data_IF_290951683525
#
_entry.id   IF_290951683525
#
_cell.length_a   1.000
_cell.length_b   1.000
_cell.length_c   1.000
_cell.angle_alpha   90.00
_cell.angle_beta   90.00
_cell.angle_gamma   90.00
#
_symmetry.space_group_name_H-M   'P 1'
#
loop_
_entity.id
_entity.type
_entity.pdbx_description
1 polymer ?
#
# COMPACT_ATOMS: atom_id res chain seq x y z
N UNK A 1 -11.18 -21.74 -2.46
CA UNK A 1 -10.75 -20.72 -1.49
C UNK A 1 -12.12 -20.71 -0.61
N UNK A 2 -12.32 -20.45 0.30
CA UNK A 2 -14.06 -19.66 0.55
C UNK A 2 -14.23 -18.23 0.33
N UNK A 3 -15.16 -18.37 -0.43
CA UNK A 3 -15.93 -16.67 -1.52
C UNK A 3 -15.99 -15.93 -0.22
N UNK A 4 -15.57 -14.39 -0.47
CA UNK A 4 -15.37 -13.02 -0.05
C UNK A 4 -16.94 -12.83 -0.24
N UNK A 5 -17.88 -12.79 1.17
CA UNK A 5 -18.84 -11.71 1.25
C UNK A 5 -18.95 -10.81 0.21
N UNK A 6 -18.01 -10.04 0.14
CA UNK A 6 -17.94 -8.75 -0.88
C UNK A 6 -17.55 -8.99 -1.72
N UNK A 7 -18.93 -8.57 -2.85
CA UNK A 7 -18.47 -8.83 -4.39
C UNK A 7 -18.16 -7.50 -5.11
N UNK A 8 -18.33 -6.43 -5.17
CA UNK A 8 -17.86 -5.09 -5.40
C UNK A 8 -17.00 -4.29 -4.36
N UNK A 9 -16.37 -3.42 -4.93
CA UNK A 9 -16.02 -2.06 -4.55
C UNK A 9 -15.88 -1.04 -5.09
N UNK A 10 -15.36 -0.19 -4.88
CA UNK A 10 -14.97 1.26 -4.97
C UNK A 10 -13.62 1.37 -4.68
N UNK A 11 -12.53 0.94 -5.69
CA UNK A 11 -11.23 1.48 -4.96
C UNK A 11 -11.00 3.20 -4.82
N UNK A 12 -11.07 3.61 -3.88
CA UNK A 12 -10.68 5.11 -3.84
C UNK A 12 -8.99 5.10 -3.37
N UNK A 13 -8.71 5.33 -4.47
CA UNK A 13 -6.91 5.24 -4.71
C UNK A 13 -6.66 5.59 -6.61
N UNK A 14 -5.58 5.76 -6.58
CA UNK A 14 -4.95 6.13 -8.11
C UNK A 14 -3.38 5.24 -8.16
N UNK A 15 -2.87 5.82 -9.41
CA UNK A 15 -1.34 5.56 -9.50
C UNK A 15 -0.89 3.68 -9.79
N UNK A 16 0.22 3.67 -8.33
CA UNK A 16 0.95 2.02 -8.50
C UNK A 16 0.00 1.33 -7.47
N UNK A 17 -0.89 1.93 -6.26
CA UNK A 17 -1.12 1.30 -5.28
C UNK A 17 -2.82 1.34 -6.11
N UNK A 18 -3.30 1.97 -6.56
CA UNK A 18 -4.52 1.75 -7.10
C UNK A 18 -4.49 0.69 -8.12
N UNK A 19 -3.94 0.73 -8.92
CA UNK A 19 -3.42 -0.68 -10.34
C UNK A 19 -3.47 -2.42 -9.46
N UNK A 20 -2.61 -2.11 -8.04
CA UNK A 20 -2.49 -2.70 -7.01
C UNK A 20 -3.67 -3.29 -6.26
N UNK A 21 -4.56 -2.45 -5.51
CA UNK A 21 -5.44 -2.89 -5.35
C UNK A 21 -6.79 -3.40 -6.93
N UNK A 22 -7.09 -2.26 -7.78
CA UNK A 22 -7.58 -3.34 -8.26
C UNK A 22 -7.11 -4.82 -9.25
N UNK A 23 -5.89 -4.76 -9.40
CA UNK A 23 -5.36 -6.40 -9.96
C UNK A 23 -5.44 -7.10 -8.66
N UNK A 24 -5.91 -7.18 -7.37
CA UNK A 24 -5.77 -7.64 -6.12
C UNK A 24 -7.61 -8.17 -6.68
N UNK A 25 -7.90 -7.40 -6.54
CA UNK A 25 -9.73 -7.70 -6.64
C UNK A 25 -10.30 -8.40 -7.91
N UNK A 26 -9.62 -8.38 -8.80
CA UNK A 26 -9.46 -9.30 -9.78
C UNK A 26 -9.44 -10.83 -9.91
N UNK A 27 -7.99 -10.79 -8.71
CA UNK A 27 -7.53 -11.92 -8.37
C UNK A 27 -8.45 -12.86 -7.34
N UNK A 28 -9.18 -11.65 -6.83
CA UNK A 28 -10.41 -12.22 -5.50
C UNK A 28 -11.83 -12.50 -6.47
N UNK A 29 -11.69 -12.61 -7.67
CA UNK A 29 -13.53 -12.23 -8.09
C UNK A 29 -13.93 -10.95 -7.58
N UNK A 30 -13.32 -9.91 -6.81
CA UNK A 30 -14.35 -9.08 -6.30
C UNK A 30 -14.44 -7.82 -7.79
N UNK A 31 -15.71 -7.43 -7.95
CA UNK A 31 -15.23 -6.30 -9.14
C UNK A 31 -15.31 -5.15 -8.80
N UNK A 32 -14.20 -4.15 -9.28
CA UNK A 32 -13.52 -3.10 -8.54
C UNK A 32 -13.91 -1.97 -9.53
N UNK A 33 -14.42 -0.94 -9.00
CA UNK A 33 -14.94 0.21 -9.62
C UNK A 33 -13.62 1.54 -9.63
N UNK A 34 -12.85 1.67 -10.30
CA UNK A 34 -12.00 2.95 -10.15
C UNK A 34 -12.52 4.46 -9.97
N UNK A 35 -12.09 5.11 -9.26
CA UNK A 35 -12.01 6.53 -9.59
C UNK A 35 -11.09 7.43 -10.39
N UNK A 36 -11.61 8.40 -10.53
CA UNK A 36 -10.49 9.29 -11.37
C UNK A 36 -11.00 10.66 -11.54
N UNK A 37 -10.04 11.71 -11.90
CA UNK A 37 -10.31 12.99 -11.90
C UNK A 37 -9.78 12.86 -13.22
N UNK A 38 -10.92 14.35 -13.81
CA UNK A 38 -10.44 14.67 -15.11
C UNK A 38 -8.88 14.71 -16.00
N UNK A 39 -8.04 14.75 -15.09
CA UNK A 39 -6.79 14.70 -15.63
C UNK A 39 -6.36 13.42 -15.69
N UNK A 40 -7.06 12.23 -15.33
CA UNK A 40 -6.24 10.58 -15.14
C UNK A 40 -7.70 9.74 -15.91
N UNK A 41 -8.73 10.92 -16.70
CA UNK A 41 -9.72 9.63 -17.80
C UNK A 41 -9.22 8.43 -18.17
N UNK A 42 -7.54 8.48 -18.21
CA UNK A 42 -7.49 7.30 -19.13
C UNK A 42 -5.90 6.63 -18.32
N UNK A 43 -6.24 6.81 -17.20
CA UNK A 43 -4.56 6.62 -16.40
C UNK A 43 -5.06 4.80 -16.01
N UNK A 44 -3.89 4.44 -16.20
CA UNK A 44 -3.76 2.58 -15.93
C UNK A 44 -4.53 2.24 -14.59
N UNK A 45 -4.95 2.75 -13.89
CA UNK A 45 -5.76 2.07 -12.79
C UNK A 45 -6.87 2.37 -13.09
N UNK A 46 -7.36 3.04 -13.72
CA UNK A 46 -8.52 3.02 -14.73
C UNK A 46 -9.08 2.37 -16.11
N UNK A 47 -8.11 1.65 -16.71
CA UNK A 47 -7.62 0.75 -17.73
C UNK A 47 -8.01 -0.81 -17.20
N UNK A 48 -7.55 -0.42 -15.95
CA UNK A 48 -7.85 -2.28 -15.15
C UNK A 48 -8.84 -2.58 -14.43
N UNK A 49 -9.44 -1.56 -14.48
CA UNK A 49 -10.97 -1.72 -13.81
C UNK A 49 -11.84 -2.10 -14.03
N UNK A 50 -12.83 -3.02 -13.64
CA UNK A 50 -14.12 -3.30 -14.75
C UNK A 50 -15.09 -2.26 -14.92
N UNK A 51 -14.93 -0.92 -14.30
CA UNK A 51 -15.40 0.09 -14.28
C UNK A 51 -15.07 1.33 -13.78
N UNK A 52 -15.87 2.38 -13.96
CA UNK A 52 -14.84 3.83 -13.43
C UNK A 52 -15.77 4.81 -13.45
N UNK A 53 -15.33 5.14 -12.28
CA UNK A 53 -16.36 6.87 -12.23
C UNK A 53 -15.67 8.32 -11.62
N UNK A 54 -15.83 9.12 -12.61
CA UNK A 54 -15.50 10.76 -12.61
C UNK A 54 -15.81 11.22 -11.21
N UNK A 55 -14.96 11.52 -10.20
CA UNK A 55 -15.33 11.90 -9.00
C UNK A 55 -14.91 13.82 -9.43
N UNK A 56 -14.01 14.66 -9.99
CA UNK A 56 -14.25 15.52 -10.42
C UNK A 56 -12.54 16.38 -11.23
N UNK A 57 -12.87 17.65 -11.13
CA UNK A 57 -11.24 18.17 -11.75
C UNK A 57 -10.08 17.91 -11.15
N UNK A 58 -9.17 17.78 -11.69
CA UNK A 58 -7.54 17.94 -11.41
C UNK A 58 -7.22 17.92 -9.76
N UNK A 59 -7.57 18.82 -9.22
CA UNK A 59 -7.04 19.72 -7.76
C UNK A 59 -7.29 18.15 -6.87
N UNK A 60 -6.44 17.37 -6.18
CA UNK A 60 -7.01 16.74 -5.50
C UNK A 60 -8.13 16.93 -4.10
N UNK A 61 -8.26 18.05 -3.74
CA UNK A 61 -9.11 18.33 -2.79
C UNK A 61 -10.58 18.64 -3.44
N UNK A 62 -10.85 18.58 -4.61
CA UNK A 62 -12.30 18.17 -5.64
C UNK A 62 -12.32 17.32 -6.13
N UNK A 63 -11.69 16.02 -6.06
CA UNK A 63 -11.50 15.23 -6.39
C UNK A 63 -11.36 13.71 -5.34
N UNK A 64 -9.91 13.35 -4.89
CA UNK A 64 -9.60 12.14 -4.62
C UNK A 64 -9.78 12.28 -3.16
N UNK A 65 -9.37 13.51 -2.83
CA UNK A 65 -9.91 13.89 -1.35
C UNK A 65 -11.24 14.43 -1.26
N UNK A 66 -11.97 14.72 -1.81
CA UNK A 66 -13.34 15.07 -1.87
C UNK A 66 -14.53 13.97 -1.00
N UNK A 67 -14.47 14.13 0.21
CA UNK A 67 -15.52 12.68 0.71
C UNK A 67 -16.88 12.74 0.18
N UNK A 68 -17.22 13.96 -0.04
CA UNK A 68 -19.04 13.80 -0.61
C UNK A 68 -18.98 13.22 -2.28
N UNK A 69 -18.16 13.62 -2.96
CA UNK A 69 -17.98 13.04 -4.26
C UNK A 69 -17.36 11.20 -4.35
N UNK A 70 -16.34 11.04 -3.43
CA UNK A 70 -16.17 9.45 -2.94
C UNK A 70 -17.64 9.05 -2.91
N UNK A 71 -18.49 9.24 -2.01
CA UNK A 71 -19.10 8.11 -1.38
C UNK A 71 -20.51 8.50 -2.30
N UNK A 72 -21.04 9.75 -3.02
CA UNK A 72 -21.52 9.78 -4.41
C UNK A 72 -21.39 8.65 -5.63
N UNK A 73 -19.66 8.63 -5.81
CA UNK A 73 -19.53 7.86 -6.62
C UNK A 73 -19.67 6.32 -6.79
N UNK A 74 -19.45 6.13 -5.04
CA UNK A 74 -19.65 4.82 -4.56
C UNK A 74 -21.45 4.28 -4.71
N UNK A 75 -22.42 5.19 -4.29
CA UNK A 75 -23.85 5.13 -4.31
C UNK A 75 -24.00 4.72 -5.65
N UNK A 76 -23.77 5.79 -6.87
CA UNK A 76 -24.08 5.48 -8.01
C UNK A 76 -23.61 4.66 -8.74
N UNK A 77 -22.56 3.65 -8.04
CA UNK A 77 -21.84 2.46 -9.09
C UNK A 77 -22.48 1.41 -8.53
N UNK A 78 -23.30 1.86 -7.41
CA UNK A 78 -24.43 0.30 -7.18
C UNK A 78 -23.38 -0.94 -6.13
N UNK A 79 -21.91 -0.47 -6.14
CA UNK A 79 -20.89 -1.02 -5.11
C UNK A 79 -21.09 -1.59 -3.74
N UNK A 80 -21.20 -2.65 -3.32
CA UNK A 80 -21.26 -2.74 -1.54
C UNK A 80 -20.19 -2.14 -0.65
N UNK A 81 -19.45 -1.68 -1.15
CA UNK A 81 -17.61 -1.31 -0.11
C UNK A 81 -17.06 -0.45 -0.89
N UNK A 82 -16.37 0.48 0.15
CA UNK A 82 -15.70 1.47 -0.22
C UNK A 82 -14.02 0.80 0.31
N UNK A 83 -13.42 0.68 -0.21
CA UNK A 83 -11.45 0.27 -0.43
C UNK A 83 -10.90 1.78 -0.25
N UNK A 84 -10.44 2.48 1.18
CA UNK A 84 -9.62 3.61 0.79
C UNK A 84 -7.92 2.60 0.18
N UNK A 85 -7.41 3.53 -0.57
CA UNK A 85 -6.30 2.82 -0.36
C UNK A 85 -5.08 3.20 -0.08
N UNK A 86 -4.76 5.17 -0.65
CA UNK A 86 -3.87 5.48 0.37
C UNK A 86 -4.01 5.64 1.95
N UNK A 87 -3.18 5.82 2.92
CA UNK A 87 -3.35 5.99 4.43
C UNK A 87 -3.89 7.44 4.74
N UNK A 88 -4.15 8.23 3.70
CA UNK A 88 -4.85 9.65 3.78
C UNK A 88 -6.75 9.81 3.68
N UNK A 89 -7.23 8.72 3.24
CA UNK A 89 -8.04 8.38 3.29
C UNK A 89 -8.54 7.47 3.68
N UNK A 90 -7.52 5.63 4.37
CA UNK A 90 -7.96 5.15 5.50
C UNK A 90 -8.47 5.44 6.66
N UNK A 91 -7.47 6.79 6.81
CA UNK A 91 -7.46 7.16 7.90
C UNK A 91 -8.45 8.32 8.32
N UNK A 92 -9.14 8.94 7.26
CA UNK A 92 -10.07 9.51 7.15
C UNK A 92 -11.80 9.16 8.15
N UNK A 93 -11.84 9.89 9.52
CA UNK A 93 -12.64 9.02 9.93
C UNK A 93 -14.15 9.77 9.69
N UNK A 94 -14.01 10.65 8.99
CA UNK A 94 -15.29 11.52 8.15
C UNK A 94 -15.75 10.97 7.33
N UNK A 95 -14.68 10.18 6.13
CA UNK A 95 -15.21 9.68 5.10
C UNK A 95 -15.61 8.08 5.16
N UNK A 96 -15.17 7.62 6.73
CA UNK A 96 -15.34 6.42 6.83
C UNK A 96 -17.13 6.20 7.60
N UNK A 97 -17.13 7.47 8.45
CA UNK A 97 -18.81 7.90 8.79
C UNK A 97 -19.35 7.58 7.92
N UNK A 98 -19.04 8.50 6.77
CA UNK A 98 -19.75 9.10 5.35
C UNK A 98 -20.50 7.91 4.92
N UNK A 99 -19.22 6.66 4.27
CA UNK A 99 -19.55 5.32 3.78
C UNK A 99 -20.68 4.77 4.89
N UNK A 100 -20.22 4.74 5.73
CA UNK A 100 -21.01 3.89 6.94
C UNK A 100 -22.57 4.35 6.85
N UNK A 101 -22.73 5.56 6.70
CA UNK A 101 -23.95 6.82 7.26
C UNK A 101 -24.86 6.59 5.70
N UNK A 102 -24.01 6.22 4.22
CA UNK A 102 -24.76 5.56 3.49
C UNK A 102 -24.89 4.88 3.05
N UNK A 103 -25.27 3.70 3.91
CA UNK A 103 -25.30 2.59 3.94
C UNK A 103 -24.14 1.03 3.40
N UNK A 104 -23.66 1.56 3.10
CA UNK A 104 -21.98 1.09 2.11
C UNK A 104 -21.26 0.29 3.45
N UNK A 105 -20.33 -1.04 2.79
CA UNK A 105 -19.46 -1.06 4.28
C UNK A 105 -18.16 -0.65 3.56
N UNK A 106 -17.21 0.55 4.86
CA UNK A 106 -16.23 0.64 4.85
C UNK A 106 -15.09 -0.60 4.83
N UNK A 107 -14.18 -0.21 4.24
CA UNK A 107 -12.58 -1.59 4.55
C UNK A 107 -12.09 -0.64 5.22
N UNK A 108 -11.78 -0.78 6.65
CA UNK A 108 -10.78 -0.14 7.45
C UNK A 108 -11.13 -0.04 9.15
N UNK A 109 -10.87 0.56 10.09
CA UNK A 109 -11.08 0.69 11.06
C UNK A 109 -12.11 1.21 11.61
N UNK A 110 -13.02 1.19 12.36
CA UNK A 110 -14.47 2.19 12.81
C UNK A 110 -14.01 3.68 12.77
N UNK A 111 -14.92 4.71 12.58
CA UNK A 111 -14.42 6.43 12.63
C UNK A 111 -14.23 6.42 14.04
N UNK A 112 -14.74 5.86 14.83
CA UNK A 112 -14.61 6.24 16.08
C UNK A 112 -13.19 5.72 16.59
N UNK A 113 -12.92 4.44 16.40
CA UNK A 113 -11.34 4.40 16.47
C UNK A 113 -10.39 5.14 15.78
N UNK A 114 -10.80 5.13 14.24
CA UNK A 114 -9.98 6.32 14.08
C UNK A 114 -9.54 7.53 14.32
N UNK A 115 -10.90 8.37 14.92
CA UNK A 115 -10.33 9.31 15.54
C UNK A 115 -9.57 9.13 17.00
N UNK A 116 -9.97 8.29 17.57
CA UNK A 116 -8.99 8.21 18.93
C UNK A 116 -7.40 7.78 18.65
N UNK A 117 -7.41 6.82 17.49
CA UNK A 117 -6.13 5.95 17.54
C UNK A 117 -5.08 6.28 16.24
N UNK A 118 -5.82 6.69 15.49
CA UNK A 118 -5.70 6.78 13.81
C UNK A 118 -5.06 8.51 13.66
N UNK A 119 -3.93 8.55 13.55
CA UNK A 119 -3.76 9.91 13.24
C UNK A 119 -4.12 10.83 12.05
N UNK A 120 -3.91 11.52 11.60
CA UNK A 120 -4.32 12.59 10.60
C UNK A 120 -4.43 11.67 8.94
N UNK A 121 -3.99 10.23 8.97
CA UNK A 121 -4.03 9.67 8.20
C UNK A 121 -3.06 9.49 7.07
N UNK A 122 -2.02 9.77 7.95
CA UNK A 122 -0.27 10.20 7.69
C UNK A 122 0.79 8.89 8.11
N UNK A 123 1.56 8.49 7.03
CA UNK A 123 2.16 7.02 7.57
C UNK A 123 3.16 7.67 8.70
N UNK A 124 3.47 6.51 9.87
CA UNK A 124 4.24 6.79 10.94
C UNK A 124 5.70 7.40 10.26
N UNK A 125 5.93 8.43 11.01
CA UNK A 125 7.81 9.04 10.60
C UNK A 125 8.48 8.57 10.98
N UNK A 126 8.42 7.39 12.13
CA UNK A 126 9.23 6.65 12.72
C UNK A 126 9.81 6.36 11.94
N UNK A 127 11.77 5.78 11.75
CA UNK A 127 11.89 5.00 11.45
C UNK A 127 12.29 3.18 10.87
N UNK A 128 11.42 2.96 12.33
CA UNK A 128 11.02 1.79 12.89
C UNK A 128 9.75 1.27 13.44
N UNK A 129 9.15 0.41 13.15
CA UNK A 129 7.80 0.14 13.74
C UNK A 129 7.32 -1.12 13.19
N UNK A 130 6.21 -2.02 13.17
CA UNK A 130 5.44 -2.99 12.52
C UNK A 130 4.72 -2.62 12.09
N UNK A 131 4.00 -4.11 11.46
CA UNK A 131 2.90 -4.00 10.47
C UNK A 131 1.52 -5.11 11.27
N UNK A 132 0.69 -5.47 11.36
CA UNK A 132 -0.04 -6.08 11.69
C UNK A 132 -1.42 -6.69 10.81
N UNK A 133 -1.95 -7.57 10.74
CA UNK A 133 -3.42 -7.90 10.80
C UNK A 133 -4.26 -7.96 11.55
N UNK A 134 -4.93 -7.08 12.23
CA UNK A 134 -5.43 -6.77 13.43
C UNK A 134 -7.12 -7.81 13.84
N UNK A 135 -7.13 -8.60 14.24
CA UNK A 135 -8.69 -9.48 14.42
C UNK A 135 -9.45 -9.45 15.44
N UNK A 136 -10.18 -9.66 15.60
CA UNK A 136 -10.75 -10.19 16.73
C UNK A 136 -10.22 -11.24 17.65
N UNK A 137 -9.42 -12.35 18.02
CA UNK A 137 -8.48 -12.60 18.70
C UNK A 137 -7.33 -12.69 18.68
N UNK A 138 -7.02 -11.02 17.88
CA UNK A 138 -5.58 -10.95 18.13
C UNK A 138 -4.86 -10.35 16.42
N UNK A 139 -3.62 -9.96 16.91
CA UNK A 139 -2.26 -9.54 15.62
C UNK A 139 -2.13 -11.12 15.51
N UNK A 140 -2.22 -10.91 13.81
CA UNK A 140 -1.77 -12.01 12.52
C UNK A 140 -0.56 -11.03 12.00
N UNK A 141 0.05 -12.14 11.50
CA UNK A 141 0.99 -11.00 10.60
C UNK A 141 1.76 -10.19 10.92
N UNK A 142 2.60 -10.17 12.29
CA UNK A 142 3.22 -9.30 13.09
C UNK A 142 4.36 -9.34 12.08
N UNK A 143 4.63 -8.13 11.65
CA UNK A 143 5.85 -7.23 11.05
C UNK A 143 6.78 -6.56 11.37
N UNK A 144 8.16 -6.95 12.01
CA UNK A 144 8.99 -5.79 11.92
C UNK A 144 9.25 -4.89 10.62
N UNK A 145 9.32 -3.86 10.76
CA UNK A 145 9.85 -2.47 9.53
C UNK A 145 11.16 -1.71 10.07
N UNK A 146 11.55 -1.36 9.19
CA UNK A 146 12.70 -0.74 8.93
C UNK A 146 12.20 0.61 7.99
N UNK A 147 12.53 1.64 7.85
CA UNK A 147 12.30 2.16 6.60
C UNK A 147 13.32 3.49 7.03
N UNK A 148 14.04 3.80 4.90
CA UNK A 148 14.84 5.24 5.30
C UNK A 148 13.57 5.27 4.15
N UNK A 149 13.88 6.56 4.86
CA UNK A 149 12.86 8.30 4.51
C UNK A 149 13.75 9.43 3.37
N UNK A 150 13.29 10.15 2.86
CA UNK A 150 13.33 11.04 2.09
C UNK A 150 12.04 11.97 2.07
N UNK A 151 12.72 13.15 2.38
CA UNK A 151 11.48 14.74 2.07
C UNK A 151 10.37 14.04 3.04
N UNK A 152 10.35 13.00 4.48
CA UNK A 152 8.86 12.19 5.24
C UNK A 152 8.58 11.14 4.39
N UNK A 153 8.59 10.76 3.35
CA UNK A 153 8.25 9.78 2.79
C UNK A 153 9.20 8.55 2.76
N UNK A 154 8.70 7.32 2.98
CA UNK A 154 9.32 5.93 2.91
C UNK A 154 9.38 5.73 1.67
N UNK A 155 10.85 5.40 1.32
CA UNK A 155 11.77 5.27 0.05
C UNK A 155 11.92 4.09 -0.15
N UNK A 156 12.40 3.20 1.04
CA UNK A 156 12.31 1.93 1.25
C UNK A 156 11.86 1.02 2.62
N UNK A 157 11.51 0.29 2.45
CA UNK A 157 11.04 -0.55 3.97
C UNK A 157 11.49 -1.69 3.71
N UNK A 158 12.01 -2.66 4.73
CA UNK A 158 12.13 -3.42 4.83
C UNK A 158 12.36 -4.29 6.41
N UNK A 159 12.10 -5.77 6.38
CA UNK A 159 11.97 -6.42 7.47
C UNK A 159 13.41 -6.67 8.43
N UNK A 160 13.67 -5.88 9.09
CA UNK A 160 15.23 -6.30 10.29
C UNK A 160 15.51 -7.18 10.37
N UNK A 161 16.24 -8.44 10.25
CA UNK A 161 16.66 -9.71 10.74
C UNK A 161 16.40 -10.01 11.75
N UNK A 162 16.02 -9.20 13.14
CA UNK A 162 15.59 -9.91 13.92
C UNK A 162 14.30 -9.21 14.89
N UNK A 163 13.72 -9.69 15.13
CA UNK A 163 12.56 -10.14 15.61
C UNK A 163 12.55 -8.90 17.23
N UNK A 164 11.73 -7.71 17.15
CA UNK A 164 11.50 -6.79 18.14
C UNK A 164 10.59 -7.39 18.78
N UNK A 165 10.33 -6.93 20.26
CA UNK A 165 9.44 -7.50 21.11
C UNK A 165 8.05 -6.07 20.89
N UNK A 166 7.32 -6.17 20.34
CA UNK A 166 6.34 -5.33 20.24
C UNK A 166 6.37 -4.62 21.63
N UNK A 167 5.68 -3.39 21.18
CA UNK A 167 5.34 -2.59 22.90
C UNK A 167 4.09 -3.30 22.88
N UNK A 168 4.10 -3.10 24.52
CA UNK A 168 2.62 -3.70 25.35
C UNK A 168 2.05 -3.17 24.54
N UNK A 169 1.69 -1.87 24.71
CA UNK A 169 0.36 -1.42 23.78
C UNK A 169 -0.39 -1.35 23.08
N UNK A 170 0.77 -2.35 21.50
CA UNK A 170 0.67 -2.71 20.77
C UNK A 170 -0.44 -4.14 20.48
N UNK A 171 -0.04 -4.42 21.61
CA UNK A 171 -0.93 -6.21 22.08
C UNK A 171 -2.45 -5.88 21.89
N UNK A 172 -2.44 -4.57 22.65
CA UNK A 172 -3.94 -3.59 22.98
C UNK A 172 -4.72 -3.23 21.77
N UNK A 173 -4.37 -3.33 20.78
CA UNK A 173 -5.08 -2.98 19.39
C UNK A 173 -6.50 -3.70 19.23
N UNK A 174 -6.16 -4.71 19.57
CA UNK A 174 -7.39 -5.58 18.95
C UNK A 174 -8.71 -5.24 20.55
N UNK A 175 -8.34 -4.78 21.75
CA UNK A 175 -8.81 -4.45 22.87
C UNK A 175 -9.50 -2.43 22.54
N UNK A 176 -9.10 -2.43 22.14
CA UNK A 176 -9.31 -0.84 21.76
C UNK A 176 -9.87 -0.50 20.15
N UNK A 177 -10.36 -1.84 19.79
CA UNK A 177 -11.71 -1.92 18.37
C UNK A 177 -10.55 -1.57 17.47
N UNK A 178 -9.31 -1.83 17.25
CA UNK A 178 -8.54 -1.74 15.63
C UNK A 178 -9.44 -3.26 15.06
N UNK A 179 -9.61 -3.02 13.71
CA UNK A 179 -9.59 -4.08 12.90
C UNK A 179 -8.93 -3.71 11.58
N UNK A 180 -8.32 -4.47 11.04
CA UNK A 180 -7.88 -4.81 9.80
C UNK A 180 -6.67 -4.33 9.95
N UNK A 181 -5.63 -3.82 9.11
CA UNK A 181 -4.55 -3.39 8.87
C UNK A 181 -4.10 -2.73 9.37
N UNK A 182 -2.77 -2.41 9.83
CA UNK A 182 -2.21 -1.85 10.75
C UNK A 182 -0.98 -1.53 10.39
N UNK A 183 -0.34 -0.44 10.25
CA UNK A 183 0.71 0.15 9.68
C UNK A 183 1.45 1.37 11.74
N UNK A 184 2.12 0.45 12.21
CA UNK A 184 2.68 1.28 13.93
C UNK A 184 3.98 1.96 13.84
N UNK A 185 4.62 3.38 14.43
CA UNK A 185 5.75 3.48 14.48
C UNK A 185 5.77 3.11 16.01
N UNK A 186 7.44 2.96 15.90
CA UNK A 186 8.26 2.66 17.64
C UNK A 186 8.57 4.16 17.51
N UNK A 187 8.86 4.86 18.80
CA UNK A 187 9.64 5.78 19.19
C UNK A 187 11.07 5.00 19.68
N UNK A 188 11.97 5.89 19.51
CA UNK A 188 13.62 5.57 20.31
C UNK A 188 13.38 5.14 21.60
N UNK A 189 12.10 5.13 22.23
CA UNK A 189 12.31 4.50 23.77
C UNK A 189 11.53 3.01 23.49
N UNK A 190 11.11 2.53 22.75
CA UNK A 190 10.34 1.67 22.52
C UNK A 190 9.13 1.92 22.59
N UNK A 191 7.93 2.83 23.11
CA UNK A 191 6.97 2.99 22.55
C UNK A 191 6.25 3.13 21.58
N UNK A 192 5.09 2.84 22.11
CA UNK A 192 3.81 3.02 20.63
C UNK A 192 3.65 4.47 20.25
N UNK A 193 4.40 4.46 18.51
CA UNK A 193 4.57 6.20 18.39
C UNK A 193 2.92 6.01 17.10
N UNK A 194 2.87 6.08 16.20
CA UNK A 194 1.35 6.86 15.24
C UNK A 194 1.21 5.63 15.17
N UNK A 195 -0.10 5.46 14.60
CA UNK A 195 -0.66 4.37 13.96
C UNK A 195 -1.33 5.00 12.67
N UNK A 196 -1.29 4.69 11.99
CA UNK A 196 -1.81 4.40 10.52
C UNK A 196 -2.53 3.22 9.68
N UNK A 197 -3.92 3.30 8.96
CA UNK A 197 -4.38 2.18 8.34
C UNK A 197 -4.03 2.55 6.92
N UNK A 198 -4.72 1.91 6.11
CA UNK A 198 -4.36 2.01 4.52
C UNK A 198 -3.10 1.21 4.12
N UNK A 199 -2.86 1.00 2.86
CA UNK A 199 -2.08 -0.05 2.29
C UNK A 199 -0.94 1.16 1.86
N UNK A 200 0.06 1.05 2.76
CA UNK A 200 1.02 2.29 2.45
C UNK A 200 2.32 0.95 1.51
N UNK A 201 3.57 1.59 1.07
CA UNK A 201 4.95 0.90 1.29
C UNK A 201 5.16 -0.35 1.52
N UNK A 202 4.97 -0.44 3.28
CA UNK A 202 5.26 -0.96 4.36
C UNK A 202 4.11 -2.48 4.05
N UNK A 203 2.54 -2.38 3.60
CA UNK A 203 2.34 -3.75 3.43
C UNK A 203 2.49 -4.41 2.18
N UNK A 204 3.68 -4.36 1.70
CA UNK A 204 4.09 -4.38 0.43
C UNK A 204 5.48 -6.05 0.94
N UNK A 205 6.25 -5.06 2.11
CA UNK A 205 6.82 -5.78 3.16
C UNK A 205 6.21 -7.27 3.92
N UNK A 206 4.76 -6.53 4.23
CA UNK A 206 4.23 -8.03 4.97
C UNK A 206 3.67 -8.77 3.81
N UNK A 207 3.51 -8.19 2.88
CA UNK A 207 2.63 -9.41 1.81
C UNK A 207 3.68 -10.51 1.63
N UNK A 208 5.07 -10.33 1.05
CA UNK A 208 6.07 -10.90 0.80
C UNK A 208 6.60 -11.48 2.31
N UNK A 209 6.64 -10.95 3.16
CA UNK A 209 7.29 -12.00 4.16
C UNK A 209 6.09 -13.13 4.41
N UNK A 210 5.10 -13.12 4.16
CA UNK A 210 3.94 -13.78 4.70
C UNK A 210 3.14 -14.51 3.39
N UNK A 211 3.62 -14.25 2.78
CA UNK A 211 2.96 -14.58 1.28
C UNK A 211 1.61 -14.89 1.37
N UNK A 212 1.40 -13.27 1.73
CA UNK A 212 -0.42 -12.91 1.66
C UNK A 212 -0.66 -11.61 1.23
N UNK A 213 -1.75 -11.72 0.54
CA UNK A 213 -2.57 -10.54 0.11
C UNK A 213 -3.23 -9.20 0.93
N UNK A 214 -2.61 -8.02 0.90
CA UNK A 214 -3.01 -7.11 1.96
C UNK A 214 -4.59 -6.45 1.88
N UNK A 215 -5.24 -6.87 0.98
CA UNK A 215 -6.47 -6.39 0.01
C UNK A 215 -6.92 -7.31 0.32
N UNK A 216 -6.96 -8.40 -0.04
CA UNK A 216 -7.27 -9.78 0.87
C UNK A 216 -7.88 -9.47 1.87
N UNK A 217 -6.87 -9.46 2.94
CA UNK A 217 -6.97 -9.01 4.43
C UNK A 217 -7.77 -7.94 4.73
N UNK A 218 -7.48 -6.85 4.20
CA UNK A 218 -8.46 -5.75 4.47
C UNK A 218 -10.25 -5.68 3.90
N UNK A 219 -10.46 -6.66 3.20
CA UNK A 219 -11.44 -6.79 1.96
C UNK A 219 -12.11 -8.51 3.71
N UNK A 220 -11.69 -9.08 3.80
CA UNK A 220 -11.96 -10.40 5.04
C UNK A 220 -12.28 -9.41 6.52
N UNK A 221 -11.61 -8.45 6.65
CA UNK A 221 -11.91 -7.62 7.91
C UNK A 221 -13.07 -7.09 7.58
N UNK A 222 -13.35 -6.43 6.72
CA UNK A 222 -14.80 -5.63 6.41
C UNK A 222 -15.89 -6.05 6.19
N UNK A 223 -15.90 -7.88 5.42
CA UNK A 223 -16.79 -8.47 5.26
C UNK A 223 -17.40 -9.39 6.95
N UNK A 224 -16.82 -9.27 7.94
CA UNK A 224 -16.93 -10.03 9.26
C UNK A 224 -16.36 -11.14 9.64
N UNK A 225 -16.48 -11.56 10.57
CA UNK A 225 -16.01 -12.96 11.05
C UNK A 225 -15.43 -13.88 10.85
N UNK A 226 -16.57 -14.47 9.71
CA UNK A 226 -16.65 -15.55 9.09
C UNK A 226 -15.42 -15.60 7.98
N UNK A 227 -15.34 -14.71 7.80
CA UNK A 227 -14.50 -14.26 6.44
C UNK A 227 -12.96 -14.04 6.65
N UNK A 228 -13.15 -13.08 8.09
CA UNK A 228 -11.57 -13.21 8.89
C UNK A 228 -11.07 -14.48 9.15
N UNK A 229 -11.91 -15.62 9.46
CA UNK A 229 -11.63 -16.80 9.99
C UNK A 229 -11.18 -17.25 9.05
N UNK A 230 -11.97 -17.76 7.76
CA UNK A 230 -11.57 -17.92 6.89
C UNK A 230 -9.98 -18.00 6.03
N UNK A 231 -9.45 -16.34 6.11
CA UNK A 231 -8.23 -16.07 5.74
C UNK A 231 -6.91 -17.52 6.09
N UNK A 232 -6.06 -17.06 4.68
CA UNK A 232 -5.00 -17.73 4.58
C UNK A 232 -4.24 -17.65 6.10
N UNK A 233 -3.71 -18.69 6.25
CA UNK A 233 -2.82 -19.03 7.36
C UNK A 233 -1.39 -18.19 6.69
N UNK A 234 -0.88 -17.75 5.50
CA UNK A 234 0.38 -17.26 5.73
C UNK A 234 1.09 -18.20 5.54
N UNK A 235 2.60 -18.36 4.99
CA UNK A 235 3.98 -18.96 4.92
C UNK A 235 4.37 -18.65 6.06
N UNK A 236 6.03 -19.37 6.35
CA UNK A 236 6.80 -18.67 7.67
C UNK A 236 7.53 -17.69 6.57
N UNK A 237 7.53 -17.05 8.09
CA UNK A 237 7.83 -15.45 7.89
C UNK A 237 9.45 -15.61 7.07
N UNK A 238 9.41 -14.72 5.82
CA UNK A 238 10.96 -14.42 5.12
C UNK A 238 11.32 -13.42 5.64
N UNK A 239 12.42 -12.69 5.00
CA UNK A 239 12.79 -11.59 4.80
C UNK A 239 12.36 -10.49 3.98
N UNK A 240 12.08 -9.61 4.09
CA UNK A 240 11.23 -8.82 2.75
C UNK A 240 11.85 -7.18 2.80
N UNK A 241 11.56 -7.09 1.02
CA UNK A 241 12.03 -5.53 1.32
C UNK A 241 11.38 -4.92 0.13
N UNK A 242 10.57 -3.90 0.33
CA UNK A 242 9.52 -2.99 -0.62
C UNK A 242 10.42 -1.48 -1.00
N UNK A 243 10.09 -1.06 -2.28
CA UNK A 243 10.83 0.36 -2.59
C UNK A 243 9.84 0.57 -3.63
N UNK A 244 9.76 2.41 -3.46
CA UNK A 244 9.16 3.40 -4.35
C UNK A 244 9.61 3.84 -5.11
N UNK A 245 9.58 3.78 -6.73
CA UNK A 245 10.32 4.36 -7.45
C UNK A 245 9.50 5.78 -7.95
N UNK A 246 10.33 6.99 -7.40
CA UNK A 246 9.86 8.26 -8.21
C UNK A 246 9.79 9.25 -8.76
N UNK A 247 8.97 9.94 -9.00
CA UNK A 247 10.17 10.67 -10.18
C UNK A 247 10.42 12.03 -9.70
N UNK A 248 11.44 12.87 -9.71
CA UNK A 248 12.25 13.90 -9.44
C UNK A 248 11.51 15.02 -10.42
N UNK A 249 10.78 14.65 -11.41
CA UNK A 249 10.23 16.45 -11.87
C UNK A 249 9.92 17.29 -10.65
N UNK A 250 9.72 18.51 -10.97
CA UNK A 250 9.14 19.29 -10.13
C UNK A 250 7.66 19.17 -9.52
N UNK A 251 7.00 19.71 -8.39
CA UNK A 251 6.12 19.87 -8.38
C UNK A 251 5.13 20.56 -9.60
N UNK A 252 4.05 20.15 -10.30
CA UNK A 252 3.55 20.98 -10.94
C UNK A 252 4.03 20.86 -12.49
N UNK A 253 5.38 20.34 -12.54
CA UNK A 253 5.57 19.99 -14.26
C UNK A 253 5.39 18.55 -14.45
N UNK A 254 4.77 18.65 -16.08
CA UNK A 254 4.10 17.32 -16.57
C UNK A 254 5.59 16.51 -17.33
N UNK A 255 5.44 15.38 -17.38
CA UNK A 255 5.98 14.70 -17.88
C UNK A 255 5.28 13.29 -18.76
N UNK A 256 5.75 12.63 -19.59
CA UNK A 256 5.40 11.50 -20.68
C UNK A 256 6.53 10.29 -20.39
N UNK A 257 5.90 9.07 -19.94
CA UNK A 257 6.27 7.71 -19.75
C UNK A 257 6.49 6.80 -21.20
N UNK A 258 7.70 7.17 -21.84
CA UNK A 258 8.10 6.44 -22.57
C UNK A 258 9.00 4.99 -22.69
N UNK A 259 9.52 5.19 -21.52
CA UNK A 259 10.09 3.36 -21.28
C UNK A 259 9.07 2.90 -20.35
N UNK A 260 9.50 1.45 -20.36
CA UNK A 260 8.97 0.43 -19.51
C UNK A 260 8.85 0.80 -18.31
N UNK A 261 8.48 0.88 -17.30
CA UNK A 261 8.75 0.96 -15.84
C UNK A 261 8.71 -0.53 -15.18
N UNK A 262 8.85 -0.49 -14.18
CA UNK A 262 9.13 -2.14 -13.78
C UNK A 262 7.53 -3.11 -13.88
N UNK A 263 7.64 -4.02 -14.70
CA UNK A 263 6.27 -4.77 -14.98
C UNK A 263 6.03 -5.38 -13.82
N UNK A 264 4.90 -5.75 -13.65
CA UNK A 264 4.21 -6.62 -12.80
C UNK A 264 4.75 -8.25 -13.39
N UNK A 265 4.76 -8.68 -11.91
CA UNK A 265 5.58 -10.06 -12.61
C UNK A 265 6.83 -10.41 -12.15
N UNK A 266 7.27 -11.52 -12.22
CA UNK A 266 8.75 -12.07 -11.71
C UNK A 266 9.65 -11.56 -12.93
N UNK A 267 11.13 -11.09 -12.87
CA UNK A 267 11.77 -10.85 -13.83
C UNK A 267 12.29 -12.20 -14.31
N UNK A 268 12.36 -12.18 -16.05
CA UNK A 268 13.28 -13.17 -16.24
C UNK A 268 15.20 -13.48 -15.64
N UNK A 269 15.02 -14.42 -15.13
CA UNK A 269 16.53 -14.53 -13.97
C UNK A 269 16.18 -14.31 -13.04
N UNK A 270 15.03 -14.05 -12.83
CA UNK A 270 15.48 -14.41 -10.45
C UNK A 270 15.49 -15.29 -10.03
N UNK A 271 16.39 -15.19 -9.03
CA UNK A 271 17.20 -16.47 -8.51
C UNK A 271 16.34 -17.28 -7.86
N UNK A 272 16.44 -18.77 -7.72
CA UNK A 272 15.41 -19.43 -6.71
C UNK A 272 15.06 -18.83 -5.45
N UNK A 273 13.64 -19.12 -5.39
CA UNK A 273 13.71 -18.95 -3.66
C UNK A 273 13.23 -17.43 -3.67
N UNK A 274 13.53 -16.94 -4.60
CA UNK A 274 13.13 -15.41 -4.41
C UNK A 274 11.95 -14.93 -4.95
N UNK A 275 10.95 -13.95 -4.23
CA UNK A 275 9.37 -13.57 -4.74
C UNK A 275 9.88 -12.03 -4.89
N UNK A 276 9.51 -11.94 -6.25
CA UNK A 276 9.81 -10.50 -6.80
C UNK A 276 8.26 -10.37 -7.15
N UNK A 277 7.79 -8.92 -7.35
CA UNK A 277 6.94 -8.68 -7.39
C UNK A 277 6.75 -7.13 -7.43
N UNK A 278 6.61 -6.51 -8.94
CA UNK A 278 6.70 -5.17 -9.26
C UNK A 278 5.22 -4.44 -9.80
N UNK A 279 4.97 -3.30 -9.31
CA UNK A 279 3.47 -2.50 -9.87
C UNK A 279 3.76 -1.42 -10.20
N UNK A 280 3.39 -0.77 -11.51
CA UNK A 280 3.53 0.25 -12.28
C UNK A 280 2.47 1.00 -12.42
N UNK A 281 2.23 2.19 -11.81
CA UNK A 281 0.93 3.20 -12.04
C UNK A 281 0.79 3.87 -13.71
N UNK A 282 1.76 3.19 -14.43
CA UNK A 282 1.82 4.13 -16.25
C UNK A 282 2.22 2.73 -17.01
N UNK A 283 1.90 3.09 -18.68
CA UNK A 283 2.33 2.54 -19.56
C UNK A 283 2.90 3.12 -20.47
N UNK A 284 3.65 2.86 -21.06
CA UNK A 284 4.71 3.74 -22.04
C UNK A 284 3.30 4.62 -23.16
N UNK A 285 3.55 5.80 -22.92
CA UNK A 285 2.39 6.69 -23.58
C UNK A 285 1.82 8.07 -22.73
N UNK A 286 1.97 7.04 -21.15
CA UNK A 286 0.66 7.48 -19.99
C UNK A 286 1.57 8.91 -20.06
N UNK A 287 0.89 10.01 -19.63
CA UNK A 287 0.92 11.42 -19.01
C UNK A 287 1.07 11.31 -17.27
N UNK A 288 2.81 11.82 -16.91
CA UNK A 288 2.44 11.78 -15.71
C UNK A 288 2.09 13.54 -15.59
N UNK A 289 1.47 13.84 -14.72
CA UNK A 289 0.54 15.29 -15.31
C UNK A 289 1.37 16.45 -13.57
N UNK A 290 1.92 16.03 -12.74
CA UNK A 290 2.21 16.51 -11.80
C UNK A 290 0.71 17.45 -11.00
N UNK A 291 0.07 17.02 -11.24
CA UNK A 291 -1.39 17.38 -9.87
C UNK A 291 -1.29 16.78 -8.65
N UNK A 292 -0.65 15.30 -9.20
CA UNK A 292 -0.59 14.07 -7.81
C UNK A 292 0.78 13.85 -7.10
N UNK A 293 1.20 12.59 -6.55
CA UNK A 293 2.23 12.05 -6.52
C UNK A 293 3.12 11.72 -7.22
N UNK A 294 4.31 11.91 -7.12
CA UNK A 294 5.09 11.32 -8.36
C UNK A 294 5.86 9.99 -8.68
N UNK A 295 4.96 9.00 -7.40
CA UNK A 295 5.10 7.48 -7.46
C UNK A 295 4.89 7.05 -9.32
N UNK A 296 5.67 6.05 -9.55
CA UNK A 296 5.81 5.80 -10.73
C UNK A 296 5.48 4.04 -10.58
N UNK A 297 6.30 3.42 -9.64
CA UNK A 297 6.16 2.05 -9.18
C UNK A 297 6.84 1.78 -7.79
N UNK A 298 5.94 0.67 -7.51
CA UNK A 298 6.44 0.00 -6.64
C UNK A 298 7.56 -1.53 -6.48
N UNK A 299 8.17 -1.70 -6.18
CA UNK A 299 8.90 -3.15 -6.39
C UNK A 299 9.12 -3.66 -4.97
N UNK A 300 8.76 -5.32 -4.99
CA UNK A 300 9.26 -5.93 -2.86
C UNK A 300 9.34 -7.56 -3.97
N UNK A 301 10.28 -7.06 -2.96
CA UNK A 301 11.20 -8.78 -2.89
C UNK A 301 10.90 -9.76 -1.35
N UNK A 302 10.95 -10.84 -1.15
CA UNK A 302 10.77 -11.86 -0.51
C UNK A 302 11.91 -12.71 -0.79
N UNK A 303 12.75 -13.31 0.53
CA UNK A 303 13.72 -14.00 0.15
C UNK A 303 14.17 -14.86 1.39
N UNK A 304 15.21 -15.56 1.44
CA UNK A 304 15.70 -16.03 3.12
C UNK A 304 16.15 -15.33 3.69
N UNK A 305 16.75 -13.83 3.32
CA UNK A 305 17.59 -12.76 4.43
C UNK A 305 17.56 -11.47 3.44
N UNK A 306 17.66 -10.58 3.81
CA UNK A 306 17.58 -8.90 3.81
C UNK A 306 18.44 -8.82 2.17
N UNK A 307 19.53 -9.36 2.55
CA UNK A 307 20.46 -9.11 1.29
C UNK A 307 19.78 -9.94 0.32
N UNK A 308 19.52 -10.59 0.30
CA UNK A 308 19.14 -11.58 -1.04
C UNK A 308 17.47 -10.58 -1.68
N UNK A 309 17.04 -10.06 -0.48
CA UNK A 309 15.81 -9.42 -1.44
C UNK A 309 16.17 -7.99 -1.40
N UNK A 310 17.07 -7.53 -1.11
CA UNK A 310 17.68 -6.03 -1.75
C UNK A 310 18.42 -6.09 -3.09
N UNK A 311 19.26 -7.11 -3.03
CA UNK A 311 19.50 -7.51 -4.22
C UNK A 311 18.70 -7.70 -5.50
N UNK A 312 17.75 -8.65 -5.06
CA UNK A 312 16.98 -8.86 -6.67
C UNK A 312 16.13 -7.67 -6.45
N UNK A 313 15.42 -6.71 -5.32
CA UNK A 313 14.71 -5.56 -5.72
C UNK A 313 15.29 -4.19 -6.81
N UNK A 314 16.70 -4.53 -6.37
CA UNK A 314 17.95 -4.05 -7.15
C UNK A 314 18.15 -3.95 -8.56
N UNK A 315 18.24 -5.06 -8.72
CA UNK A 315 18.72 -5.76 -9.87
C UNK A 315 16.82 -5.38 -11.30
N UNK A 316 16.21 -5.68 -10.60
CA UNK A 316 14.82 -4.83 -11.04
C UNK A 316 14.55 -3.36 -11.59
N UNK A 317 15.14 -2.57 -10.79
CA UNK A 317 15.31 -1.57 -11.01
C UNK A 317 16.75 -0.84 -12.24
N UNK A 318 17.55 -1.65 -11.86
CA UNK A 318 18.76 -1.11 -12.53
C UNK A 318 18.74 -1.64 -13.70
N UNK A 319 17.71 -2.82 -14.80
CA UNK A 319 17.29 -2.94 -15.68
C UNK A 319 16.27 -1.90 -16.54
N UNK A 320 16.23 -0.55 -15.88
CA UNK A 320 15.20 -0.05 -16.42
C UNK A 320 15.47 0.66 -17.74
N UNK A 321 14.55 0.21 -18.70
CA UNK A 321 14.99 1.39 -19.94
C UNK A 321 14.95 2.92 -19.58
N UNK A 322 15.14 4.27 -20.60
CA UNK A 322 15.16 5.29 -20.14
C UNK A 322 13.76 5.57 -19.99
N UNK A 323 13.33 5.99 -18.86
CA UNK A 323 11.66 5.98 -18.55
C UNK A 323 10.72 6.97 -19.38
N UNK A 324 11.54 8.46 -19.67
CA UNK A 324 10.73 9.56 -20.10
C UNK A 324 11.27 10.29 -19.22
N UNK A 325 10.95 10.37 -17.85
CA UNK A 325 10.69 11.19 -16.90
C UNK A 325 12.28 10.83 -16.21
N UNK A 326 12.87 11.66 -15.30
CA UNK A 326 14.08 11.89 -14.51
C UNK A 326 13.22 11.05 -12.96
N UNK A 327 13.93 10.15 -12.60
CA UNK A 327 13.64 9.29 -11.38
C UNK A 327 14.40 8.98 -10.09
N UNK A 328 14.57 8.86 -8.65
CA UNK A 328 15.28 8.05 -7.74
C UNK A 328 15.89 7.29 -7.92
N UNK A 329 16.20 6.26 -8.98
CA UNK A 329 15.97 5.32 -9.19
C UNK A 329 17.79 4.68 -8.55
N UNK A 330 18.72 5.84 -9.04
CA UNK A 330 19.78 5.54 -8.30
C UNK A 330 20.03 5.75 -7.14
N UNK A 331 19.63 6.59 -6.42
CA UNK A 331 19.14 6.93 -4.80
C UNK A 331 18.60 5.77 -4.49
N UNK A 332 17.54 5.34 -4.70
CA UNK A 332 16.92 4.11 -3.84
C UNK A 332 18.11 2.82 -3.76
N UNK A 333 18.73 2.40 -5.07
CA UNK A 333 19.53 1.25 -5.95
C UNK A 333 20.62 1.64 -4.37
N UNK A 334 21.41 2.41 -4.50
CA UNK A 334 22.16 3.13 -2.97
C UNK A 334 22.14 2.13 -1.76
N UNK A 335 20.28 2.89 -1.51
CA UNK A 335 20.30 2.27 0.08
C UNK A 335 20.06 1.09 -0.18
N UNK A 336 19.13 -0.10 -1.46
CA UNK A 336 19.68 -1.60 -1.34
C UNK A 336 21.00 -1.83 -1.69
N UNK A 337 22.01 -1.52 -2.05
CA UNK A 337 23.08 -1.67 -1.84
C UNK A 337 23.87 -1.89 -0.87
N UNK A 338 23.34 -0.90 0.19
CA UNK A 338 23.81 -1.21 1.45
C UNK A 338 22.87 -2.05 2.39
N UNK A 339 21.88 -2.51 2.05
CA UNK A 339 21.39 -3.46 2.54
C UNK A 339 21.88 -4.73 2.46
N UNK A 340 22.26 -5.01 0.49
CA UNK A 340 22.61 -6.37 0.21
C UNK A 340 23.85 -6.38 0.86
N UNK A 341 25.04 -5.66 1.11
CA UNK A 341 25.91 -6.06 2.00
C UNK A 341 26.09 -6.19 2.78
N UNK A 342 24.74 -6.29 3.61
CA UNK A 342 24.92 -6.88 5.18
C UNK A 342 25.45 -5.28 6.45
N UNK A 343 25.57 -4.40 5.32
CA UNK A 343 26.51 -3.03 6.25
C UNK A 343 25.20 -2.45 7.02
N UNK A 344 25.02 -2.54 8.10
CA UNK A 344 24.38 -1.74 9.49
C UNK A 344 24.19 -0.93 9.11
N UNK A 345 22.83 -0.15 8.76
CA UNK A 345 22.83 0.93 8.60
C UNK A 345 22.79 1.53 10.05
N UNK A 346 22.94 2.68 10.42
CA UNK A 346 23.69 3.29 11.61
C UNK A 346 22.05 3.16 12.48
N UNK A 347 22.45 2.21 13.78
CA UNK A 347 21.84 2.37 14.84
C UNK A 347 21.65 3.70 15.36
N UNK A 348 20.93 4.74 14.67
CA UNK A 348 20.45 5.33 15.52
C UNK A 348 19.81 5.35 16.98
#
# INVERSE_FOLDING_TARGET
MPQLEIESVLVAGRGPAGCAAVAACERLGVKAVAVHSESERSARHVRLADDAVLLGPAPAAESYLAVDRIVEAARRSGVEAVLPVPPALAGNARLAAAVIGAGLRWVGPDPEVLERLGGDGVEPASERGFLAWVTAEGLRFTTPVARDRAAGIARVSWTPGVPEQLPSAARRLPELGWRGLVTVGISPDGELGEVAAGLSLDMAVLERAHGVDAVELALRSAAGPRDTAAAPSGSEPRSAVAVQLRSTLAPGTAGRITGRLPGSGRPPGSAPGVDLVAVTGYDPGDRLDGWYDALLATVSAGAADTATAARAASEALAGLPETGVPHDGAEVCAVLGRLAADEALPRG
#
